data_IF_109731081044
#
_entry.id   IF_109731081044
#
_cell.length_a   1.000
_cell.length_b   1.000
_cell.length_c   1.000
_cell.angle_alpha   90.00
_cell.angle_beta   90.00
_cell.angle_gamma   90.00
#
_symmetry.space_group_name_H-M   'P 1'
#
loop_
_entity.id
_entity.type
_entity.pdbx_description
1 polymer ?
#
# COMPACT_ATOMS: atom_id res chain seq x y z
N UNK A 1 85.45 16.02 21.62
CA UNK A 1 83.64 16.54 21.49
C UNK A 1 83.39 16.21 20.32
N UNK A 2 82.95 14.73 20.26
CA UNK A 2 82.54 14.36 19.31
C UNK A 2 80.18 14.57 19.49
N UNK A 3 79.84 15.04 17.77
CA UNK A 3 78.44 15.22 17.89
C UNK A 3 77.55 14.29 17.67
N UNK A 4 76.67 13.92 18.75
CA UNK A 4 75.93 12.86 18.98
C UNK A 4 74.90 12.39 18.18
N UNK A 5 75.16 11.80 16.61
CA UNK A 5 73.81 12.12 15.10
C UNK A 5 72.54 11.42 16.31
N UNK A 6 71.59 12.53 16.06
CA UNK A 6 69.95 11.95 16.72
C UNK A 6 69.56 11.39 15.65
N UNK A 7 69.56 10.09 15.91
CA UNK A 7 68.81 9.24 14.36
C UNK A 7 67.63 9.43 14.60
N UNK A 8 66.83 9.84 13.36
CA UNK A 8 65.59 10.34 13.67
C UNK A 8 64.40 9.32 12.85
N UNK A 9 64.22 8.53 14.30
CA UNK A 9 62.74 7.25 13.79
C UNK A 9 61.70 7.55 12.83
N UNK A 10 62.10 7.42 11.54
CA UNK A 10 60.78 7.91 10.36
C UNK A 10 60.07 6.62 10.87
N UNK A 11 58.32 7.36 11.62
CA UNK A 11 57.86 6.15 11.77
C UNK A 11 57.24 5.67 10.65
N UNK A 12 57.17 3.60 10.82
CA UNK A 12 57.30 3.15 9.45
C UNK A 12 55.62 3.04 9.05
N UNK A 13 55.04 4.45 8.50
CA UNK A 13 53.78 4.64 8.68
C UNK A 13 53.32 3.09 7.46
N UNK A 14 52.94 2.10 8.52
CA UNK A 14 52.38 0.49 7.73
C UNK A 14 51.22 1.26 6.83
N UNK A 15 51.59 1.45 5.20
CA UNK A 15 50.41 1.41 4.06
C UNK A 15 49.79 0.62 4.32
N UNK A 16 48.73 0.42 5.34
CA UNK A 16 47.36 -1.12 6.09
C UNK A 16 46.92 -1.39 4.57
N UNK A 17 47.00 -1.79 3.73
CA UNK A 17 46.74 -2.83 2.54
C UNK A 17 45.26 -1.91 2.46
N UNK A 18 44.81 -0.97 1.96
CA UNK A 18 43.35 -1.04 1.04
C UNK A 18 42.92 -2.10 0.12
N UNK A 19 43.78 -3.29 -0.21
CA UNK A 19 43.17 -4.50 -0.77
C UNK A 19 41.66 -4.94 -0.43
N UNK A 20 41.44 -4.81 0.97
CA UNK A 20 40.44 -5.45 1.39
C UNK A 20 38.91 -4.25 1.49
N UNK A 21 38.87 -3.49 0.98
CA UNK A 21 38.20 -2.05 1.38
C UNK A 21 37.15 -2.31 -0.19
N UNK A 22 37.33 -2.72 -0.78
CA UNK A 22 36.76 -3.00 -2.18
C UNK A 22 35.89 -3.56 -2.34
N UNK A 23 36.43 -4.68 -2.04
CA UNK A 23 35.03 -5.85 -1.97
C UNK A 23 34.23 -6.22 -0.66
N UNK A 24 34.76 -5.72 0.20
CA UNK A 24 33.26 -5.22 1.44
C UNK A 24 32.26 -4.29 0.64
N UNK A 25 33.28 -2.85 0.31
CA UNK A 25 31.58 -2.20 -0.03
C UNK A 25 30.82 -2.40 -1.38
N UNK A 26 31.39 -3.20 -2.02
CA UNK A 26 30.50 -4.30 -3.13
C UNK A 26 29.73 -5.42 -2.97
N UNK A 27 30.23 -5.72 -1.23
CA UNK A 27 28.89 -6.38 -0.95
C UNK A 27 27.80 -6.08 -0.49
N UNK A 28 28.44 -4.87 0.57
CA UNK A 28 27.41 -4.06 0.86
C UNK A 28 26.10 -3.28 0.18
N UNK A 29 27.04 -2.69 -0.84
CA UNK A 29 26.26 -2.58 -1.82
C UNK A 29 25.10 -3.63 -2.23
N UNK A 30 25.51 -4.88 -2.91
CA UNK A 30 25.06 -5.69 -3.01
C UNK A 30 23.42 -6.33 -2.07
N UNK A 31 24.05 -6.15 -0.75
CA UNK A 31 23.03 -6.69 -0.02
C UNK A 31 21.81 -5.05 -0.01
N UNK A 32 22.17 -3.89 -0.08
CA UNK A 32 21.32 -3.08 -0.11
C UNK A 32 20.28 -3.22 -1.80
N UNK A 33 21.03 -4.00 -2.30
CA UNK A 33 20.31 -3.84 -4.00
C UNK A 33 19.27 -4.37 -3.83
N UNK A 34 19.80 -6.08 -3.20
CA UNK A 34 19.02 -7.11 -2.73
C UNK A 34 17.63 -6.68 -1.79
N UNK A 35 17.23 -5.96 -0.64
CA UNK A 35 16.84 -5.26 -0.04
C UNK A 35 15.59 -4.64 -0.53
N UNK A 36 16.46 -3.39 -1.85
CA UNK A 36 15.60 -2.68 -2.78
C UNK A 36 14.92 -3.22 -3.50
N UNK A 37 15.42 -4.67 -4.12
CA UNK A 37 14.73 -5.27 -5.15
C UNK A 37 13.28 -6.13 -4.26
N UNK A 38 13.64 -6.40 -3.26
CA UNK A 38 13.08 -7.20 -2.38
C UNK A 38 12.27 -6.13 -1.90
N UNK A 39 11.78 -5.11 -1.56
CA UNK A 39 11.13 -3.98 -0.88
C UNK A 39 10.03 -3.30 -2.01
N UNK A 40 10.82 -3.54 -3.39
CA UNK A 40 10.08 -3.03 -4.62
C UNK A 40 8.95 -4.50 -5.16
N UNK A 41 9.55 -5.60 -5.24
CA UNK A 41 8.69 -6.83 -5.63
C UNK A 41 7.26 -6.80 -4.49
N UNK A 42 7.66 -6.96 -3.16
CA UNK A 42 6.67 -6.75 -2.08
C UNK A 42 5.92 -5.73 -2.22
N UNK A 43 6.28 -4.41 -2.56
CA UNK A 43 5.55 -3.01 -2.89
C UNK A 43 4.22 -3.54 -4.03
N UNK A 44 4.67 -3.69 -5.04
CA UNK A 44 4.47 -4.39 -6.58
C UNK A 44 3.04 -5.28 -6.43
N UNK A 45 3.46 -6.44 -5.23
CA UNK A 45 2.50 -7.63 -4.95
C UNK A 45 1.47 -7.04 -4.19
N UNK A 46 1.64 -5.85 -3.29
CA UNK A 46 0.57 -5.75 -2.48
C UNK A 46 -0.41 -4.50 -3.28
N UNK A 47 0.38 -3.53 -3.65
CA UNK A 47 -0.86 -2.91 -4.41
C UNK A 47 -1.24 -3.55 -5.97
N UNK A 48 -0.61 -4.44 -6.46
CA UNK A 48 -1.92 -5.71 -7.15
C UNK A 48 -2.74 -6.11 -6.48
N UNK A 49 -3.07 -6.67 -5.09
CA UNK A 49 -4.23 -7.21 -4.26
C UNK A 49 -4.46 -6.28 -4.31
N UNK A 50 -4.26 -4.96 -3.82
CA UNK A 50 -5.26 -4.08 -3.64
C UNK A 50 -5.98 -3.77 -4.74
N UNK A 51 -5.18 -3.58 -6.02
CA UNK A 51 -5.86 -3.20 -7.51
C UNK A 51 -6.93 -4.27 -7.57
N UNK A 52 -6.78 -5.63 -7.20
CA UNK A 52 -7.56 -6.67 -7.00
C UNK A 52 -9.11 -6.59 -6.32
N UNK A 53 -8.82 -6.19 -5.10
CA UNK A 53 -9.64 -5.61 -4.20
C UNK A 53 -10.72 -5.02 -4.43
N UNK A 54 -9.81 -4.08 -4.98
CA UNK A 54 -10.05 -2.79 -5.34
C UNK A 54 -11.53 -2.78 -6.35
N UNK A 55 -11.21 -3.75 -7.38
CA UNK A 55 -12.10 -3.70 -8.45
C UNK A 55 -13.34 -4.77 -8.08
N UNK A 56 -12.85 -5.58 -7.25
CA UNK A 56 -13.96 -6.44 -5.94
C UNK A 56 -15.00 -5.77 -5.62
N UNK A 57 -14.68 -4.40 -5.23
CA UNK A 57 -15.40 -3.60 -4.51
C UNK A 57 -16.14 -2.41 -5.52
N UNK A 58 -15.60 -1.84 -6.17
CA UNK A 58 -16.37 -1.33 -7.19
C UNK A 58 -17.69 -2.17 -7.99
N UNK A 59 -17.60 -3.70 -8.12
CA UNK A 59 -18.61 -4.81 -8.61
C UNK A 59 -18.74 -5.89 -7.77
N UNK A 60 -19.85 -5.76 -6.81
CA UNK A 60 -20.02 -6.74 -5.61
C UNK A 60 -20.49 -8.07 -6.22
N UNK A 61 -21.39 -7.95 -8.28
CA UNK A 61 -22.13 -9.11 -7.85
C UNK A 61 -21.18 -9.47 -8.75
N UNK A 62 -20.25 -9.11 -9.53
CA UNK A 62 -18.90 -9.92 -10.27
C UNK A 62 -18.25 -10.73 -9.10
N UNK A 63 -17.94 -10.11 -7.85
CA UNK A 63 -17.22 -10.67 -7.14
C UNK A 63 -18.02 -11.81 -6.28
N UNK A 64 -19.06 -11.71 -5.87
CA UNK A 64 -20.14 -13.15 -5.42
C UNK A 64 -20.28 -14.17 -6.26
N UNK A 65 -20.20 -13.96 -7.62
CA UNK A 65 -20.69 -14.89 -8.27
C UNK A 65 -19.40 -15.76 -8.93
N UNK A 66 -18.18 -14.59 -8.80
CA UNK A 66 -16.50 -15.46 -8.89
C UNK A 66 -16.47 -16.14 -7.40
N UNK A 67 -16.83 -15.39 -6.81
CA UNK A 67 -16.89 -16.24 -5.22
C UNK A 67 -17.43 -17.70 -4.85
N UNK A 68 -19.03 -17.58 -5.63
CA UNK A 68 -19.99 -18.46 -5.65
C UNK A 68 -19.27 -20.16 -6.99
N UNK A 69 -18.79 -19.33 -7.52
CA UNK A 69 -17.41 -20.19 -9.01
C UNK A 69 -16.48 -20.97 -8.18
N UNK A 70 -15.72 -20.36 -7.72
CA UNK A 70 -14.65 -20.66 -6.16
C UNK A 70 -14.76 -21.82 -5.64
N UNK A 71 -16.17 -21.59 -4.94
CA UNK A 71 -16.69 -22.45 -4.05
C UNK A 71 -17.19 -23.77 -4.20
N UNK A 72 -18.13 -23.81 -5.95
CA UNK A 72 -18.76 -24.97 -6.41
C UNK A 72 -17.57 -26.29 -7.05
N UNK A 73 -16.00 -25.24 -7.44
CA UNK A 73 -15.46 -26.00 -8.20
C UNK A 73 -13.87 -26.59 -7.25
N UNK A 74 -14.21 -26.08 -5.56
CA UNK A 74 -13.76 -26.97 -4.60
C UNK A 74 -13.92 -27.93 -4.18
N UNK A 75 -16.14 -27.86 -3.91
CA UNK A 75 -16.79 -28.47 -3.54
C UNK A 75 -16.65 -29.69 -4.74
N UNK A 76 -16.45 -29.86 -6.12
CA UNK A 76 -16.67 -31.14 -7.09
C UNK A 76 -15.34 -31.80 -6.76
N UNK A 77 -14.24 -30.92 -6.75
CA UNK A 77 -12.92 -31.38 -6.78
C UNK A 77 -12.98 -32.41 -5.29
N UNK A 78 -13.54 -31.79 -4.13
CA UNK A 78 -13.56 -32.71 -2.73
C UNK A 78 -14.28 -33.87 -3.01
N UNK A 79 -15.43 -33.65 -3.89
CA UNK A 79 -16.31 -34.99 -3.98
C UNK A 79 -15.85 -35.80 -4.87
N UNK A 80 -14.90 -35.80 -5.74
CA UNK A 80 -14.01 -36.50 -6.98
C UNK A 80 -13.12 -37.09 -6.43
N UNK A 81 -12.50 -36.21 -5.18
CA UNK A 81 -11.44 -37.19 -4.66
C UNK A 81 -11.09 -38.17 -4.14
N UNK A 82 -12.55 -38.04 -3.33
CA UNK A 82 -12.92 -38.84 -1.74
C UNK A 82 -13.59 -39.86 -1.79
N UNK A 83 -14.38 -39.74 -3.03
CA UNK A 83 -15.48 -40.81 -3.28
C UNK A 83 -15.17 -42.28 -2.89
N UNK A 84 -13.23 -42.87 -2.90
CA UNK A 84 -13.21 -44.47 -3.06
C UNK A 84 -12.20 -44.55 -1.45
N UNK A 85 -12.17 -43.90 -0.43
CA UNK A 85 -11.71 -44.65 1.04
C UNK A 85 -12.42 -44.62 1.89
N UNK A 86 -12.14 -45.91 2.34
CA UNK A 86 -12.78 -46.21 3.43
C UNK A 86 -12.80 -45.02 4.76
N UNK A 87 -13.71 -45.25 5.43
CA UNK A 87 -13.63 -44.45 6.35
C UNK A 87 -13.81 -42.65 6.36
N UNK A 88 -14.19 -42.10 5.14
CA UNK A 88 -14.31 -40.91 4.31
C UNK A 88 -15.55 -39.87 4.85
N UNK A 89 -16.60 -40.80 5.53
CA UNK A 89 -17.54 -39.86 5.25
C UNK A 89 -17.20 -38.85 6.89
N UNK A 90 -16.86 -38.75 7.83
CA UNK A 90 -16.74 -37.99 8.81
C UNK A 90 -15.91 -36.80 8.31
N UNK A 91 -14.84 -37.48 7.47
CA UNK A 91 -13.58 -36.51 6.71
C UNK A 91 -14.11 -35.86 5.67
N UNK A 92 -14.94 -36.05 4.80
CA UNK A 92 -15.44 -35.18 4.20
C UNK A 92 -16.73 -34.15 4.62
N UNK A 93 -17.51 -34.63 5.56
CA UNK A 93 -18.52 -33.53 6.56
C UNK A 93 -17.33 -32.51 6.70
N UNK A 94 -16.46 -32.98 7.52
CA UNK A 94 -15.43 -31.72 8.00
C UNK A 94 -14.49 -31.12 6.91
N UNK A 95 -14.13 -31.34 6.21
CA UNK A 95 -13.76 -30.75 5.10
C UNK A 95 -15.04 -29.57 3.62
N UNK A 96 -16.35 -30.51 4.35
CA UNK A 96 -16.93 -29.35 3.15
C UNK A 96 -17.76 -28.15 4.46
N UNK A 97 -17.40 -28.53 5.41
CA UNK A 97 -17.75 -27.93 6.32
C UNK A 97 -16.58 -26.73 6.74
N UNK A 98 -15.67 -26.81 6.44
CA UNK A 98 -14.66 -26.08 6.61
C UNK A 98 -14.24 -25.24 5.39
N UNK A 99 -14.68 -26.09 4.32
CA UNK A 99 -14.95 -24.86 2.77
C UNK A 99 -15.96 -24.01 3.00
N UNK A 100 -17.22 -24.12 3.40
CA UNK A 100 -18.60 -23.38 3.52
C UNK A 100 -17.69 -22.63 4.77
N UNK A 101 -17.42 -22.94 6.18
CA UNK A 101 -17.19 -21.90 6.43
C UNK A 101 -15.74 -20.76 5.94
N UNK A 102 -14.96 -21.12 5.17
CA UNK A 102 -14.16 -20.72 4.42
C UNK A 102 -14.76 -19.62 3.16
N UNK A 103 -15.66 -20.06 2.68
CA UNK A 103 -16.74 -19.22 1.89
C UNK A 103 -17.23 -18.12 2.30
N UNK A 104 -18.02 -18.46 3.39
CA UNK A 104 -18.93 -17.28 4.40
C UNK A 104 -17.85 -16.41 4.92
N UNK A 105 -16.69 -16.61 5.59
CA UNK A 105 -15.66 -15.64 5.73
C UNK A 105 -15.03 -14.69 4.21
N UNK A 106 -15.05 -15.26 3.08
CA UNK A 106 -14.08 -14.31 1.90
C UNK A 106 -15.66 -13.92 1.84
N UNK A 107 -17.08 -14.29 1.68
CA UNK A 107 -18.24 -13.61 1.03
C UNK A 107 -18.80 -12.19 2.20
N UNK A 108 -18.13 -12.31 3.72
CA UNK A 108 -18.33 -11.45 4.62
C UNK A 108 -17.33 -10.96 4.43
N UNK A 109 -16.28 -10.87 4.21
CA UNK A 109 -15.08 -9.57 3.65
C UNK A 109 -15.56 -8.47 3.57
N UNK A 110 -15.14 -7.20 3.58
CA UNK A 110 -14.94 -6.27 3.16
C UNK A 110 -13.97 -6.10 2.21
N UNK A 111 -14.19 -5.75 0.58
CA UNK A 111 -13.22 -5.95 -0.13
C UNK A 111 -12.59 -4.40 -0.29
N UNK A 112 -13.44 -3.63 0.27
CA UNK A 112 -12.81 -1.83 0.26
C UNK A 112 -11.82 -1.84 1.09
N UNK A 113 -12.25 -2.67 2.48
CA UNK A 113 -11.56 -2.56 3.33
C UNK A 113 -10.12 -3.53 3.49
N UNK A 114 -9.81 -4.85 2.43
CA UNK A 114 -8.77 -5.50 1.99
C UNK A 114 -8.01 -4.24 1.12
N UNK A 115 -8.75 -3.72 -0.15
CA UNK A 115 -7.95 -2.67 -1.04
C UNK A 115 -7.45 -1.53 -0.02
N UNK A 116 -8.20 -0.77 1.31
CA UNK A 116 -7.36 0.11 2.18
C UNK A 116 -6.16 -0.25 2.61
N UNK A 117 -6.32 -1.35 3.30
CA UNK A 117 -4.62 -1.83 4.10
C UNK A 117 -3.72 -2.43 3.24
N UNK A 118 -4.15 -3.03 1.95
CA UNK A 118 -2.94 -3.18 1.29
C UNK A 118 -2.22 -1.96 0.29
N UNK A 119 -2.87 -0.73 -0.32
CA UNK A 119 -2.48 0.09 -0.56
C UNK A 119 -1.83 1.07 0.83
N UNK A 120 -2.57 1.13 1.65
CA UNK A 120 -2.10 1.70 3.05
C UNK A 120 -0.48 0.72 3.72
N UNK A 121 -0.41 -0.49 3.01
CA UNK A 121 0.87 -1.26 3.64
C UNK A 121 2.16 -0.70 2.76
N UNK A 122 1.57 -0.38 1.30
CA UNK A 122 2.53 0.27 0.51
C UNK A 122 3.15 1.26 0.89
N UNK A 123 2.23 2.08 0.42
CA UNK A 123 2.79 3.21 0.72
C UNK A 123 3.57 4.10 2.52
N UNK A 124 3.20 2.90 3.56
CA UNK A 124 3.87 2.86 4.46
C UNK A 124 5.15 2.70 5.34
N UNK A 125 4.80 0.87 4.23
CA UNK A 125 6.21 -0.10 4.61
C UNK A 125 7.20 0.14 3.08
N UNK A 126 6.63 0.06 1.87
CA UNK A 126 7.52 0.51 1.11
C UNK A 126 8.96 1.90 1.50
N UNK A 127 9.51 1.43 1.71
CA UNK A 127 10.87 2.57 2.60
C UNK A 127 10.61 3.48 1.06
N UNK A 128 11.57 4.61 1.27
CA UNK A 128 11.93 5.62 0.28
C UNK A 128 13.09 5.24 -0.43
N UNK A 129 13.50 5.18 -1.69
CA UNK A 129 12.21 6.11 -2.39
C UNK A 129 10.96 6.13 -2.52
N UNK A 130 10.52 7.00 -3.29
CA UNK A 130 8.64 7.04 -3.67
C UNK A 130 8.87 6.08 -4.94
N UNK A 131 8.20 5.38 -5.22
CA UNK A 131 8.08 4.20 -6.49
C UNK A 131 6.95 4.59 -6.94
N UNK A 132 6.65 4.35 -8.18
CA UNK A 132 5.22 4.48 -8.76
C UNK A 132 4.55 3.67 -8.51
N UNK A 133 4.32 2.87 -7.61
CA UNK A 133 3.37 1.68 -6.86
C UNK A 133 3.19 2.28 -5.42
N UNK A 134 4.07 3.11 -4.89
CA UNK A 134 3.92 3.95 -3.64
C UNK A 134 2.88 5.30 -3.71
N UNK A 135 3.41 6.05 -4.80
CA UNK A 135 2.53 6.99 -5.55
C UNK A 135 0.90 6.56 -5.83
N UNK A 136 0.55 5.58 -6.40
CA UNK A 136 -0.75 4.97 -6.56
C UNK A 136 -1.53 4.73 -5.66
N UNK A 137 -0.88 4.04 -4.30
CA UNK A 137 -1.56 3.65 -3.41
C UNK A 137 -1.27 5.15 -2.45
N UNK A 138 -1.18 5.95 -1.77
CA UNK A 138 -1.24 7.42 -1.58
C UNK A 138 -2.36 8.25 -2.12
N UNK A 139 -2.40 8.02 -3.94
CA UNK A 139 -3.86 8.33 -4.22
C UNK A 139 -4.76 7.33 -4.09
N UNK A 140 -4.54 5.91 -4.16
CA UNK A 140 -5.88 5.53 -3.74
C UNK A 140 -6.34 4.64 -2.55
N UNK A 141 -5.50 4.58 -1.19
CA UNK A 141 -5.83 4.68 0.07
C UNK A 141 -7.14 5.62 0.21
N UNK A 142 -7.03 6.71 0.34
CA UNK A 142 -7.99 7.15 0.98
C UNK A 142 -9.19 7.44 0.61
N UNK A 143 -9.65 6.84 -0.95
CA UNK A 143 -10.44 6.30 -2.08
C UNK A 143 -11.08 5.00 -1.37
N UNK A 144 -10.50 4.03 -0.94
CA UNK A 144 -10.29 2.71 -0.87
C UNK A 144 -10.74 2.84 0.79
N UNK A 145 -10.84 3.87 1.76
CA UNK A 145 -10.80 3.85 2.84
C UNK A 145 -12.70 4.92 2.55
N UNK A 146 -12.83 5.55 1.90
CA UNK A 146 -14.40 6.16 1.83
C UNK A 146 -15.15 5.16 1.35
N UNK A 147 -14.34 4.20 0.11
CA UNK A 147 -15.73 2.72 -0.03
C UNK A 147 -15.88 1.85 0.79
N UNK A 148 -14.83 1.90 1.65
CA UNK A 148 -15.18 1.44 3.06
C UNK A 148 -15.92 1.74 4.10
N UNK A 149 -15.78 3.08 4.14
CA UNK A 149 -16.96 3.88 4.89
C UNK A 149 -18.50 3.61 4.71
N UNK A 150 -18.57 3.27 3.02
CA UNK A 150 -19.89 2.99 2.72
C UNK A 150 -20.42 2.03 2.31
N UNK A 151 -19.63 0.94 2.67
CA UNK A 151 -19.88 -0.90 2.74
C UNK A 151 -20.55 -0.97 4.51
N UNK A 152 -19.42 -0.27 5.18
CA UNK A 152 -19.76 -0.37 6.68
C UNK A 152 -21.40 0.65 6.88
N UNK A 153 -21.38 1.62 6.30
CA UNK A 153 -22.76 2.07 6.39
C UNK A 153 -24.18 1.38 5.77
N UNK A 154 -23.81 0.94 4.91
CA UNK A 154 -24.53 0.00 4.00
C UNK A 154 -24.95 -1.42 5.04
N UNK A 155 -24.03 -1.69 5.87
CA UNK A 155 -24.52 -2.97 6.51
C UNK A 155 -25.31 -2.50 7.71
N UNK A 156 -25.03 -1.11 7.79
CA UNK A 156 -25.60 -0.89 9.17
C UNK A 156 -24.42 -1.50 10.43
N UNK A 157 -23.32 -1.47 10.15
CA UNK A 157 -21.91 -1.57 11.68
C UNK A 157 -21.51 -0.53 11.70
N UNK A 158 -21.31 0.01 13.07
CA UNK A 158 -21.05 0.86 13.73
C UNK A 158 -19.77 1.29 13.74
N UNK A 159 -19.40 2.53 12.89
CA UNK A 159 -17.94 2.69 12.01
C UNK A 159 -16.98 3.58 13.59
N UNK A 160 -15.93 2.92 14.26
CA UNK A 160 -15.08 3.75 15.38
C UNK A 160 -14.18 4.28 14.50
N UNK A 161 -13.62 5.36 14.88
CA UNK A 161 -12.62 6.35 14.46
C UNK A 161 -11.26 5.10 13.87
N UNK A 162 -11.01 4.24 15.32
CA UNK A 162 -9.95 3.90 15.19
C UNK A 162 -10.03 2.60 13.79
N UNK A 163 -11.03 2.27 12.99
CA UNK A 163 -11.05 1.40 12.51
C UNK A 163 -10.75 1.77 11.16
N UNK A 164 -10.85 2.78 11.09
CA UNK A 164 -10.15 3.90 9.45
C UNK A 164 -9.14 4.46 9.93
N UNK A 165 -8.61 4.55 10.70
CA UNK A 165 -7.05 5.08 11.28
C UNK A 165 -7.33 6.13 10.29
N UNK A 166 -7.83 7.05 10.73
CA UNK A 166 -8.08 8.21 10.17
C UNK A 166 -6.64 9.09 10.25
N UNK A 167 -6.07 9.54 8.64
CA UNK A 167 -5.14 10.21 8.42
C UNK A 167 -5.11 11.94 9.32
N UNK A 168 -4.03 12.57 8.95
CA UNK A 168 -4.18 13.64 9.96
C UNK A 168 -4.95 15.12 9.10
N UNK A 169 -6.07 15.54 9.20
CA UNK A 169 -6.86 16.50 9.22
C UNK A 169 -8.39 15.54 8.79
N UNK A 170 -8.18 14.17 8.55
CA UNK A 170 -9.56 13.08 8.44
C UNK A 170 -10.34 14.01 9.55
N UNK A 171 -11.42 14.84 9.17
CA UNK A 171 -12.80 15.27 10.19
C UNK A 171 -14.02 14.37 10.05
N UNK A 172 -14.97 15.20 10.42
CA UNK A 172 -16.51 14.71 9.85
C UNK A 172 -16.69 15.22 8.27
N UNK A 173 -16.39 16.41 8.29
CA UNK A 173 -16.45 17.75 7.99
C UNK A 173 -15.29 17.48 6.44
N UNK A 174 -14.36 17.27 6.44
CA UNK A 174 -13.04 17.36 5.77
C UNK A 174 -12.47 15.90 5.41
N UNK A 175 -11.78 15.67 4.46
CA UNK A 175 -11.42 13.99 3.92
C UNK A 175 -10.19 14.16 3.18
N UNK A 176 -9.25 13.38 3.55
CA UNK A 176 -7.95 13.24 3.07
C UNK A 176 -8.28 13.34 1.43
N UNK A 177 -7.76 13.46 0.53
CA UNK A 177 -7.81 13.09 -0.87
C UNK A 177 -6.48 12.57 -1.02
N UNK A 178 -5.93 13.02 -1.10
CA UNK A 178 -4.04 12.46 -1.21
C UNK A 178 -3.29 13.31 -0.66
N UNK A 179 -2.25 12.29 -0.37
CA UNK A 179 -1.14 12.59 0.63
C UNK A 179 0.41 12.34 -0.12
N UNK A 180 1.48 13.24 0.19
CA UNK A 180 2.63 12.75 -0.77
C UNK A 180 3.84 13.21 0.43
N UNK A 181 5.36 12.64 0.04
CA UNK A 181 5.92 13.33 1.16
C UNK A 181 6.99 14.56 0.17
N UNK A 182 6.56 15.00 -1.39
CA UNK A 182 7.33 16.09 -2.22
C UNK A 182 6.52 17.10 -2.03
N UNK A 183 6.79 18.14 -1.26
CA UNK A 183 6.28 19.60 -1.35
C UNK A 183 5.74 20.05 -2.24
N UNK A 184 6.79 20.06 -3.68
CA UNK A 184 6.51 19.81 -5.24
C UNK A 184 5.17 19.32 -5.89
N UNK A 185 4.93 18.20 -5.61
CA UNK A 185 3.82 17.67 -5.71
C UNK A 185 2.91 17.61 -4.97
N UNK A 186 2.86 18.19 -3.47
CA UNK A 186 1.65 18.71 -2.63
C UNK A 186 1.48 20.19 -3.49
N UNK A 187 2.56 21.01 -3.33
CA UNK A 187 2.01 22.31 -4.34
C UNK A 187 1.07 22.19 -5.65
N UNK A 188 1.49 21.70 -6.56
CA UNK A 188 0.82 21.04 -7.54
C UNK A 188 -0.48 20.33 -7.64
N UNK A 189 -0.85 19.19 -6.48
CA UNK A 189 -2.18 19.15 -6.36
C UNK A 189 -2.91 20.00 -5.71
N UNK A 190 -2.73 20.87 -5.06
CA UNK A 190 -3.30 22.36 -4.37
C UNK A 190 -3.37 23.04 -5.05
N UNK A 191 -2.53 23.50 -6.39
CA UNK A 191 -3.07 24.34 -7.47
C UNK A 191 -3.78 23.76 -8.21
N UNK A 192 -3.98 22.61 -8.29
CA UNK A 192 -4.51 21.87 -9.67
C UNK A 192 -5.63 21.48 -9.18
N UNK A 193 -6.24 21.55 -7.49
CA UNK A 193 -7.87 21.22 -7.12
C UNK A 193 -8.08 22.73 -6.93
N UNK A 194 -7.31 24.16 -6.49
CA UNK A 194 -7.75 25.18 -6.22
C UNK A 194 -8.08 25.90 -7.90
N UNK A 195 -7.16 26.15 -8.74
CA UNK A 195 -8.19 26.27 -10.12
C UNK A 195 -9.59 25.22 -10.39
N UNK A 196 -9.50 24.27 -9.95
CA UNK A 196 -10.70 23.57 -10.27
C UNK A 196 -12.21 23.98 -8.86
N UNK A 197 -11.72 24.99 -8.54
CA UNK A 197 -12.75 25.77 -7.49
C UNK A 197 -12.96 25.27 -6.21
N UNK A 198 -12.40 23.73 -5.80
CA UNK A 198 -12.54 22.99 -4.33
C UNK A 198 -11.62 24.10 -3.37
N UNK A 199 -12.65 23.69 -2.28
CA UNK A 199 -11.91 24.30 -0.95
C UNK A 199 -10.67 23.23 -0.47
N UNK A 200 -9.67 23.54 -0.34
CA UNK A 200 -8.87 22.90 -0.37
C UNK A 200 -7.61 23.43 1.07
N UNK A 201 -7.70 22.25 2.16
CA UNK A 201 -6.48 22.48 3.41
C UNK A 201 -5.59 21.57 3.07
N UNK A 202 -4.54 21.81 3.65
CA UNK A 202 -2.95 21.34 3.62
C UNK A 202 -2.83 21.18 5.33
N UNK A 203 -2.50 19.46 5.88
CA UNK A 203 -2.24 19.21 7.36
C UNK A 203 -0.98 18.56 6.99
N UNK A 204 -0.07 18.70 7.72
CA UNK A 204 1.56 18.66 7.83
C UNK A 204 2.08 19.57 7.11
N UNK A 205 3.54 19.16 6.81
CA UNK A 205 5.05 20.05 6.48
C UNK A 205 5.96 19.59 7.58
N UNK A 206 7.42 19.73 7.00
CA UNK A 206 8.38 19.45 7.77
C UNK A 206 8.22 19.55 9.29
N UNK A 207 7.81 18.84 10.16
CA UNK A 207 8.16 19.22 11.93
C UNK A 207 9.78 19.38 11.56
N UNK A 208 10.15 20.47 12.40
CA UNK A 208 11.71 20.62 12.42
C UNK A 208 11.65 20.60 14.22
N UNK A 209 12.24 19.25 13.74
CA UNK A 209 13.32 18.53 14.88
C UNK A 209 13.70 17.06 15.35
N UNK A 210 15.30 16.85 14.15
CA UNK A 210 15.68 15.53 14.01
C UNK A 210 14.97 14.67 12.85
N UNK A 211 13.76 15.00 12.78
CA UNK A 211 12.89 13.75 12.34
C UNK A 211 12.74 13.61 10.38
N UNK A 212 11.99 12.48 9.76
CA UNK A 212 11.65 12.17 8.61
C UNK A 212 11.09 13.33 8.08
N UNK A 213 11.12 13.27 6.65
CA UNK A 213 10.32 14.76 6.18
C UNK A 213 8.44 14.16 6.18
N UNK A 214 7.67 14.83 7.08
CA UNK A 214 6.38 14.12 7.55
C UNK A 214 5.64 14.33 6.00
N UNK A 215 4.83 13.93 6.34
CA UNK A 215 4.03 13.44 5.03
C UNK A 215 2.87 14.82 4.60
N UNK A 216 2.75 15.14 3.50
CA UNK A 216 2.04 16.44 3.16
C UNK A 216 0.27 15.99 2.81
N UNK A 217 -0.79 16.02 3.99
CA UNK A 217 -1.81 15.44 3.36
C UNK A 217 -2.73 16.70 3.02
N UNK A 218 -3.25 16.45 1.75
CA UNK A 218 -4.00 17.77 1.06
C UNK A 218 -6.09 17.32 1.63
N UNK A 219 -6.55 17.97 2.02
CA UNK A 219 -7.96 17.80 2.83
C UNK A 219 -9.02 18.69 1.71
N UNK A 220 -9.87 18.13 1.39
CA UNK A 220 -11.59 18.80 0.61
C UNK A 220 -12.57 18.59 1.58
N UNK A 221 -13.79 19.37 1.73
CA UNK A 221 -14.61 18.84 1.97
C UNK A 221 -15.26 17.82 1.66
N UNK A 222 -16.16 17.08 2.65
CA UNK A 222 -16.07 15.34 2.43
C UNK A 222 -17.36 15.13 0.73
N UNK A 223 -18.22 16.55 1.10
CA UNK A 223 -19.11 16.73 -0.09
C UNK A 223 -18.38 16.65 -1.32
N UNK A 224 -16.86 16.97 -1.36
CA UNK A 224 -16.16 17.26 -2.67
C UNK A 224 -15.11 16.41 -2.61
N UNK A 225 -15.39 14.97 -2.09
CA UNK A 225 -14.29 14.17 -2.33
C UNK A 225 -14.09 13.37 -3.05
N UNK A 226 -15.20 13.11 -4.09
CA UNK A 226 -14.97 12.09 -5.12
C UNK A 226 -14.40 13.25 -6.29
N UNK A 227 -15.17 14.21 -7.14
CA UNK A 227 -14.78 15.10 -7.85
C UNK A 227 -13.55 15.25 -7.97
N UNK A 228 -12.69 15.84 -6.38
CA UNK A 228 -11.49 16.25 -5.95
C UNK A 228 -10.56 14.80 -6.30
N UNK A 229 -10.89 14.07 -5.92
CA UNK A 229 -9.71 12.47 -6.33
C UNK A 229 -9.62 12.03 -7.73
N UNK A 230 -10.93 12.11 -8.31
CA UNK A 230 -10.84 12.01 -9.90
C UNK A 230 -10.30 12.94 -10.65
N UNK A 231 -9.97 14.20 -10.14
CA UNK A 231 -9.56 15.52 -10.77
C UNK A 231 -7.90 15.08 -10.25
N UNK A 232 -7.46 14.59 -9.47
CA UNK A 232 -5.98 14.25 -9.10
C UNK A 232 -5.75 12.88 -9.35
N UNK A 233 -6.52 11.89 -9.64
CA UNK A 233 -6.51 10.45 -10.26
C UNK A 233 -5.75 10.88 -12.10
N UNK A 234 -6.76 12.03 -12.98
CA UNK A 234 -6.43 11.98 -13.88
C UNK A 234 -4.77 12.89 -13.93
N UNK A 235 -4.58 13.51 -12.87
CA UNK A 235 -3.35 14.22 -12.94
C UNK A 235 -2.14 13.04 -13.02
N UNK A 236 -2.34 12.37 -11.79
CA UNK A 236 -0.96 11.27 -11.08
C UNK A 236 -1.00 10.45 -12.05
N UNK A 237 -2.48 9.75 -12.82
CA UNK A 237 -2.19 8.08 -13.35
C UNK A 237 -3.21 8.66 -14.78
N UNK A 238 -2.42 9.63 -15.44
CA UNK A 238 -3.54 9.49 -17.02
C UNK A 238 -3.78 7.99 -17.93
N UNK A 239 -2.57 7.54 -17.78
CA UNK A 239 -3.23 6.51 -18.64
C UNK A 239 -3.93 5.15 -17.52
N UNK A 240 -4.01 5.55 -16.57
CA UNK A 240 -4.90 4.65 -15.55
C UNK A 240 -6.28 4.87 -15.58
N UNK A 241 -6.73 6.49 -15.98
CA UNK A 241 -8.15 6.64 -16.33
C UNK A 241 -8.45 5.64 -17.69
N UNK A 242 -7.62 5.29 -18.91
CA UNK A 242 -8.36 4.52 -19.51
C UNK A 242 -8.64 3.17 -19.81
N UNK A 243 -7.93 2.20 -18.45
CA UNK A 243 -8.29 1.04 -18.34
C UNK A 243 -9.86 0.98 -17.35
N UNK A 244 -10.17 1.74 -16.38
CA UNK A 244 -11.40 1.44 -15.88
C UNK A 244 -12.67 1.51 -17.05
N UNK A 245 -12.66 2.83 -17.79
CA UNK A 245 -13.69 2.78 -18.69
C UNK A 245 -13.51 1.75 -19.47
N UNK A 246 -12.47 1.06 -20.37
CA UNK A 246 -12.51 -0.37 -21.10
C UNK A 246 -13.04 -1.36 -20.18
N UNK A 247 -13.90 -1.62 -18.85
CA UNK A 247 -13.89 -2.49 -18.11
C UNK A 247 -15.66 -2.26 -17.48
N UNK A 248 -16.22 -1.53 -17.81
CA UNK A 248 -17.91 -1.29 -18.00
C UNK A 248 -18.18 -1.47 -18.97
#
# INVERSE_FOLDING_TARGET
MTPRRSGAVRPAVRRLSFRWTGPFLLSLLGLYAVLALETLARARRLCHRADTAWAEALDPARRREALERAFAREADRWAAGRARAPGSRDILRLETDILQARHEIRSAESPAKLAFYNYRAVYRHAAPPESPWSRRARLRAPAARELWRRDLAQRRLPVEPWMLDPDPGDTDDRRVVFSTRGRRTANGAVALLKAAGFDVAVVGGPVRYGDRPGDWWITVPAASFWPAHERLRAWIDPDGASALVQSR
#
